data_IF_153761963856
#
_entry.id   IF_153761963856
#
_cell.length_a   1.000
_cell.length_b   1.000
_cell.length_c   1.000
_cell.angle_alpha   90.00
_cell.angle_beta   90.00
_cell.angle_gamma   90.00
#
_symmetry.space_group_name_H-M   'P 1'
#
loop_
_entity.id
_entity.type
_entity.pdbx_description
1 polymer ?
#
# COMPACT_ATOMS: atom_id res chain seq x y z
N UNK A 1 36.60 -24.95 8.44
CA UNK A 1 37.10 -23.72 8.69
C UNK A 1 36.84 -22.58 7.35
N UNK A 2 37.44 -22.65 6.26
CA UNK A 2 36.98 -21.64 5.09
C UNK A 2 35.33 -21.73 4.71
N UNK A 3 34.81 -22.73 5.05
CA UNK A 3 33.24 -23.02 4.36
C UNK A 3 32.13 -22.14 5.48
N UNK A 4 32.75 -22.06 7.01
CA UNK A 4 32.39 -21.62 8.02
C UNK A 4 32.22 -19.91 8.11
N UNK A 5 33.45 -19.64 7.28
CA UNK A 5 34.28 -18.47 7.01
C UNK A 5 33.11 -17.77 5.93
N UNK A 6 33.05 -18.15 4.64
CA UNK A 6 32.33 -18.39 3.76
C UNK A 6 30.68 -17.99 3.95
N UNK A 7 30.08 -18.66 4.91
CA UNK A 7 28.82 -18.63 5.52
C UNK A 7 28.80 -17.28 6.03
N UNK A 8 29.48 -16.96 6.94
CA UNK A 8 29.97 -16.05 7.97
C UNK A 8 29.78 -14.83 7.05
N UNK A 9 30.70 -14.37 6.37
CA UNK A 9 30.54 -13.49 5.07
C UNK A 9 29.22 -13.13 4.23
N UNK A 10 29.14 -14.22 4.09
CA UNK A 10 27.20 -14.57 2.91
C UNK A 10 26.16 -13.86 4.14
N UNK A 11 26.09 -13.99 5.61
CA UNK A 11 25.54 -13.46 6.10
C UNK A 11 25.29 -12.27 6.67
N UNK A 12 26.81 -11.79 6.59
CA UNK A 12 27.01 -10.64 7.03
C UNK A 12 26.70 -9.73 5.37
N UNK A 13 26.93 -10.11 4.54
CA UNK A 13 26.18 -9.57 3.27
C UNK A 13 24.94 -8.87 2.93
N UNK A 14 23.95 -9.89 3.66
CA UNK A 14 22.76 -9.86 3.78
C UNK A 14 22.56 -8.75 4.49
N UNK A 15 23.48 -8.93 5.69
CA UNK A 15 22.92 -8.05 6.73
C UNK A 15 23.24 -6.47 6.27
N UNK A 16 24.14 -6.15 5.72
CA UNK A 16 24.34 -4.70 5.22
C UNK A 16 23.99 -4.44 3.87
N UNK A 17 23.30 -4.87 3.00
CA UNK A 17 22.08 -5.14 2.34
C UNK A 17 21.26 -4.81 2.58
N UNK A 18 20.42 -5.35 3.95
CA UNK A 18 19.28 -4.83 4.45
C UNK A 18 19.34 -3.56 4.86
N UNK A 19 20.46 -3.25 5.58
CA UNK A 19 20.75 -1.64 6.25
C UNK A 19 21.23 -0.57 5.39
N UNK A 20 21.49 -1.40 4.19
CA UNK A 20 21.61 -0.42 3.16
C UNK A 20 20.27 -0.07 2.61
N UNK A 21 19.52 -0.90 2.30
CA UNK A 21 18.00 -0.55 1.87
C UNK A 21 17.44 0.22 2.70
N UNK A 22 17.60 0.18 4.51
CA UNK A 22 17.06 0.97 5.56
C UNK A 22 16.87 2.17 5.10
N UNK A 23 18.70 2.35 5.02
CA UNK A 23 19.09 3.66 4.54
C UNK A 23 19.08 4.46 3.16
N UNK A 24 19.05 3.94 2.41
CA UNK A 24 17.85 4.12 1.30
C UNK A 24 16.52 5.02 1.49
N UNK A 25 15.27 3.94 2.47
CA UNK A 25 14.19 4.33 2.83
C UNK A 25 14.08 5.73 3.49
N UNK A 26 15.25 6.04 4.43
CA UNK A 26 15.28 7.17 4.88
C UNK A 26 15.92 8.40 4.21
N UNK A 27 16.52 8.21 3.17
CA UNK A 27 17.04 9.23 2.39
C UNK A 27 16.33 9.30 1.38
N UNK A 28 15.15 9.01 0.90
CA UNK A 28 14.21 9.27 0.22
C UNK A 28 13.07 10.20 1.39
N UNK A 29 13.39 10.62 2.51
CA UNK A 29 12.39 11.56 3.44
C UNK A 29 11.10 10.71 3.99
N UNK A 30 11.07 9.14 3.87
CA UNK A 30 10.20 8.65 4.32
C UNK A 30 10.88 7.80 5.59
N UNK A 31 9.68 7.36 6.27
CA UNK A 31 10.27 6.12 7.93
C UNK A 31 10.00 4.63 7.21
N UNK A 32 10.54 4.12 7.52
CA UNK A 32 10.40 2.66 7.61
C UNK A 32 9.57 2.09 7.76
N UNK A 33 8.94 2.81 8.63
CA UNK A 33 7.37 2.15 9.18
C UNK A 33 6.51 2.47 8.27
N UNK A 34 6.39 3.98 7.85
CA UNK A 34 5.49 4.44 7.03
C UNK A 34 5.53 3.53 5.77
N UNK A 35 6.73 3.20 5.24
CA UNK A 35 6.80 2.30 4.05
C UNK A 35 6.31 0.44 4.33
N UNK A 36 6.34 0.22 5.23
CA UNK A 36 5.32 -1.25 5.96
C UNK A 36 4.33 -0.59 5.88
N UNK A 37 3.74 0.07 6.27
CA UNK A 37 2.34 0.10 6.25
C UNK A 37 2.06 0.55 4.68
N UNK A 38 2.75 1.09 4.03
CA UNK A 38 2.43 0.72 2.52
C UNK A 38 2.31 -0.03 1.83
N UNK A 39 3.41 -0.81 2.05
CA UNK A 39 3.05 -2.22 1.60
C UNK A 39 2.01 -2.82 2.40
N UNK A 40 1.44 -2.85 3.12
CA UNK A 40 0.23 -3.15 3.77
C UNK A 40 -1.16 -2.43 3.20
N UNK A 41 -1.08 -1.43 3.34
CA UNK A 41 -1.78 -0.77 2.19
C UNK A 41 -2.24 -1.17 0.60
N UNK A 42 -1.09 -1.59 -0.08
CA UNK A 42 -1.04 -2.04 -1.48
C UNK A 42 -1.63 -3.11 -1.82
N UNK A 43 -1.14 -3.99 -0.86
CA UNK A 43 -2.13 -5.62 -0.43
C UNK A 43 -3.89 -5.02 -0.40
N UNK A 44 -3.67 -4.20 0.54
CA UNK A 44 -5.61 -3.66 0.33
C UNK A 44 -6.46 -3.19 -0.50
N UNK A 45 -4.98 -2.62 -1.48
CA UNK A 45 -5.49 -1.45 -2.84
C UNK A 45 -5.41 -2.60 -3.65
N UNK A 46 -4.99 -4.15 -3.88
CA UNK A 46 -5.87 -5.01 -4.79
C UNK A 46 -6.98 -5.54 -4.58
N UNK A 47 -7.07 -6.16 -3.01
CA UNK A 47 -8.10 -6.25 -3.10
C UNK A 47 -9.73 -5.22 -3.07
N UNK A 48 -9.40 -4.18 -2.90
CA UNK A 48 -10.34 -3.44 -2.98
C UNK A 48 -10.45 -2.66 -4.82
N UNK A 49 -9.33 -3.00 -5.24
CA UNK A 49 -9.53 -2.80 -6.97
C UNK A 49 -10.60 -4.24 -7.40
N UNK A 50 -10.20 -5.77 -7.12
CA UNK A 50 -10.66 -6.35 -6.88
C UNK A 50 -12.56 -6.84 -7.01
N UNK A 51 -12.86 -5.93 -5.59
CA UNK A 51 -14.24 -5.25 -4.85
C UNK A 51 -14.78 -4.37 -6.02
N UNK A 52 -13.82 -3.73 -6.39
CA UNK A 52 -14.62 -2.52 -7.12
C UNK A 52 -15.23 -2.62 -8.34
N UNK A 53 -14.13 -4.09 -9.39
CA UNK A 53 -15.22 -4.03 -10.53
C UNK A 53 -16.20 -5.07 -10.18
N UNK A 54 -16.25 -5.85 -8.91
CA UNK A 54 -17.21 -6.86 -8.71
C UNK A 54 -18.09 -5.87 -8.25
N UNK A 55 -17.94 -4.42 -8.12
CA UNK A 55 -18.62 -3.79 -6.62
C UNK A 55 -20.58 -3.51 -7.02
N UNK A 56 -21.50 -3.87 -8.29
CA UNK A 56 -22.42 -3.74 -8.70
C UNK A 56 -23.44 -4.50 -7.38
N UNK A 57 -23.23 -5.72 -6.83
CA UNK A 57 -23.90 -6.43 -5.72
C UNK A 57 -23.48 -6.37 -4.38
N UNK A 58 -23.15 -4.62 -3.90
CA UNK A 58 -22.50 -4.71 -2.47
C UNK A 58 -23.18 -4.23 -1.80
N UNK A 59 -23.55 -4.94 -0.73
CA UNK A 59 -24.84 -4.41 0.56
C UNK A 59 -23.97 -3.18 1.23
N UNK A 60 -24.90 -2.08 1.65
CA UNK A 60 -25.04 -0.68 1.76
C UNK A 60 -23.85 -0.94 2.95
N UNK A 61 -23.86 -2.10 4.33
CA UNK A 61 -22.84 -2.47 5.21
C UNK A 61 -21.25 -2.02 4.55
N UNK A 62 -21.80 -3.23 3.35
CA UNK A 62 -19.69 -3.45 2.45
C UNK A 62 -19.73 -2.23 1.99
N UNK A 63 -20.45 -1.27 1.30
CA UNK A 63 -20.29 0.02 1.06
C UNK A 63 -18.88 0.71 1.58
N UNK A 64 -20.03 0.68 3.35
CA UNK A 64 -19.21 1.16 4.72
C UNK A 64 -17.79 1.10 4.76
N UNK A 65 -17.59 -0.53 4.80
CA UNK A 65 -16.63 -1.14 4.71
C UNK A 65 -15.09 -1.07 3.65
N UNK A 66 -15.84 -1.06 2.42
CA UNK A 66 -15.37 -0.67 1.57
C UNK A 66 -14.42 0.98 1.55
N UNK A 67 -15.36 1.69 1.96
CA UNK A 67 -14.77 3.61 2.61
C UNK A 67 -13.75 3.53 3.45
N UNK A 68 -14.01 2.87 4.25
CA UNK A 68 -13.58 3.08 5.89
C UNK A 68 -11.71 1.91 5.06
N UNK A 69 -12.12 1.23 4.30
CA UNK A 69 -10.56 0.74 4.09
C UNK A 69 -9.86 1.57 3.25
N UNK A 70 -10.47 1.77 2.24
CA UNK A 70 -9.87 2.91 1.26
C UNK A 70 -9.51 4.01 2.16
N UNK A 71 -9.76 4.54 2.85
CA UNK A 71 -9.47 5.81 3.22
C UNK A 71 -8.35 5.29 4.28
N UNK A 72 -7.54 4.69 4.96
CA UNK A 72 -6.55 3.93 5.51
C UNK A 72 -5.20 3.71 4.21
N UNK A 73 -5.81 2.99 2.88
CA UNK A 73 -5.16 3.34 1.92
C UNK A 73 -4.82 4.39 1.36
N UNK A 74 -5.44 5.56 0.78
CA UNK A 74 -5.20 6.74 1.15
C UNK A 74 -4.20 7.49 1.50
N UNK A 75 -4.64 7.01 3.06
CA UNK A 75 -3.51 8.04 3.94
C UNK A 75 -2.51 7.02 4.15
N UNK A 76 -2.03 6.00 3.94
CA UNK A 76 -0.68 5.20 3.90
C UNK A 76 -0.21 5.80 2.36
N UNK A 77 -0.42 5.73 1.20
CA UNK A 77 -0.29 6.62 0.07
C UNK A 77 0.45 7.66 -0.09
N UNK A 78 -0.71 8.97 0.69
CA UNK A 78 -0.04 10.29 0.89
C UNK A 78 1.54 10.22 1.50
N UNK A 79 2.28 9.57 2.63
CA UNK A 79 3.01 9.43 3.03
C UNK A 79 4.55 9.33 2.49
N UNK A 80 4.04 8.61 1.70
CA UNK A 80 4.49 8.10 0.18
C UNK A 80 4.75 9.29 -1.22
N UNK A 81 5.90 8.91 -1.25
CA UNK A 81 6.28 10.30 -2.57
C UNK A 81 5.93 9.16 -4.08
N UNK A 82 4.86 10.10 -4.73
CA UNK A 82 4.40 9.45 -5.66
C UNK A 82 5.12 8.10 -6.85
N UNK A 83 6.58 8.78 -7.01
CA UNK A 83 7.54 8.18 -7.54
C UNK A 83 7.40 6.74 -7.25
N UNK A 84 7.46 6.18 -6.26
CA UNK A 84 7.54 4.92 -5.89
C UNK A 84 6.37 3.81 -6.12
N UNK A 85 4.64 4.62 -5.99
CA UNK A 85 3.99 3.88 -6.86
C UNK A 85 3.01 3.88 -7.83
N UNK A 86 4.03 5.11 -8.59
CA UNK A 86 3.51 5.45 -10.40
C UNK A 86 3.00 4.09 -10.72
N UNK A 87 3.73 2.76 -10.28
CA UNK A 87 3.36 1.81 -11.31
C UNK A 87 1.33 1.29 -10.53
N UNK A 88 1.63 1.77 -9.56
CA UNK A 88 -0.25 1.23 -8.60
C UNK A 88 -1.04 1.86 -8.62
N UNK A 89 -0.46 3.26 -9.33
CA UNK A 89 -1.38 4.68 -9.52
C UNK A 89 -2.62 3.99 -10.32
N UNK A 90 -2.75 3.74 -11.53
CA UNK A 90 -3.90 2.86 -12.04
C UNK A 90 -4.62 2.22 -11.24
N UNK A 91 -4.69 1.25 -10.43
CA UNK A 91 -5.40 0.82 -9.31
C UNK A 91 -6.14 1.86 -8.17
N UNK A 92 -5.21 2.71 -7.77
CA UNK A 92 -5.68 3.83 -7.05
C UNK A 92 -6.54 4.68 -7.69
N UNK A 93 -6.07 5.16 -8.50
CA UNK A 93 -7.03 5.97 -9.07
C UNK A 93 -8.69 5.37 -9.35
N UNK A 94 -8.75 4.19 -9.88
CA UNK A 94 -10.01 3.54 -10.04
C UNK A 94 -10.82 3.30 -8.83
N UNK A 95 -9.99 2.68 -7.16
CA UNK A 95 -10.44 2.77 -6.19
C UNK A 95 -11.27 4.16 -5.63
N UNK A 96 -10.26 5.13 -6.18
CA UNK A 96 -10.52 6.73 -5.65
C UNK A 96 -11.93 6.82 -6.29
N UNK A 97 -11.83 6.59 -7.57
CA UNK A 97 -13.31 7.10 -8.27
C UNK A 97 -14.36 6.47 -7.58
N UNK A 98 -14.49 5.28 -7.66
CA UNK A 98 -15.01 4.32 -7.12
C UNK A 98 -15.89 4.92 -5.25
N UNK A 99 -14.49 5.24 -4.50
CA UNK A 99 -15.06 5.56 -3.45
C UNK A 99 -16.02 6.98 -3.27
N UNK A 100 -15.14 7.86 -4.31
CA UNK A 100 -16.33 8.90 -5.05
C UNK A 100 -17.79 9.07 -5.00
N UNK A 101 -18.05 8.19 -6.07
CA UNK A 101 -19.00 7.61 -6.60
C UNK A 101 -19.92 6.52 -5.61
N UNK A 102 -19.48 6.27 -4.56
CA UNK A 102 -20.18 5.59 -3.40
C UNK A 102 -20.55 7.02 -1.98
N UNK A 103 -19.52 7.40 -1.89
CA UNK A 103 -20.10 8.54 -1.29
C UNK A 103 -21.12 9.54 -1.52
N UNK A 104 -21.08 9.97 -2.74
CA UNK A 104 -22.10 10.74 -3.74
C UNK A 104 -23.25 10.31 -3.49
N UNK A 105 -23.46 8.86 -3.71
CA UNK A 105 -25.24 7.97 -3.76
C UNK A 105 -25.56 8.16 -2.32
N UNK A 106 -24.54 8.35 -1.50
CA UNK A 106 -24.94 8.39 0.19
C UNK A 106 -25.42 9.94 0.37
N UNK A 107 -24.54 10.48 -0.27
CA UNK A 107 -25.26 11.89 0.30
C UNK A 107 -26.92 12.77 -0.28
N UNK A 108 -26.50 12.03 -1.60
CA UNK A 108 -28.11 12.48 -2.62
C UNK A 108 -29.29 11.51 -1.64
N UNK A 109 -28.84 10.23 -0.97
CA UNK A 109 -29.72 9.35 -0.46
C UNK A 109 -30.19 9.73 0.70
N UNK A 110 -29.43 11.21 1.13
CA UNK A 110 -29.82 11.46 2.74
C UNK A 110 -30.59 12.54 2.86
#
# INVERSE_FOLDING_TARGET
MTLIIIIYILVFAIFALCGYAVMQIKLAGMNVKDFWSFIEANQILDKLYEFSQKYKTLNKQQQVVYLMEAEKVFTAFDKIPDIIWEDEFKKYDEVLKKYKEIKMERWISN
#
